data_IF_683870628134
#
_entry.id   IF_683870628134
#
_cell.length_a   1.000
_cell.length_b   1.000
_cell.length_c   1.000
_cell.angle_alpha   90.00
_cell.angle_beta   90.00
_cell.angle_gamma   90.00
#
_symmetry.space_group_name_H-M   'P 1'
#
loop_
_entity.id
_entity.type
_entity.pdbx_description
1 polymer ?
#
# COMPACT_ATOMS: atom_id res chain seq x y z
N UNK A 1 8.92 -16.11 3.14
CA UNK A 1 7.13 -15.25 3.22
C UNK A 1 6.69 -14.92 1.86
N UNK A 2 5.55 -14.47 1.64
CA UNK A 2 5.12 -13.67 0.05
C UNK A 2 4.72 -12.48 0.31
N UNK A 3 5.55 -11.50 -0.35
CA UNK A 3 4.99 -10.20 -0.41
C UNK A 3 4.17 -9.93 -1.80
N UNK A 4 3.33 -8.78 -1.38
CA UNK A 4 1.98 -8.43 -2.47
C UNK A 4 3.28 -7.15 -2.90
N UNK A 5 3.62 -6.90 -3.99
CA UNK A 5 3.70 -5.61 -5.16
C UNK A 5 2.47 -5.63 -6.01
N UNK A 6 2.22 -4.33 -5.82
CA UNK A 6 1.10 -3.30 -6.69
C UNK A 6 1.70 -1.90 -7.53
N UNK A 7 1.61 -2.43 -8.85
CA UNK A 7 2.19 -0.67 -9.28
C UNK A 7 0.61 -0.18 -10.06
N UNK A 8 0.59 1.18 -9.67
CA UNK A 8 -0.75 2.14 -9.67
C UNK A 8 0.11 3.10 -10.75
N UNK A 9 -0.84 3.45 -11.29
CA UNK A 9 -0.76 4.53 -12.44
C UNK A 9 -2.69 5.17 -12.90
N UNK A 10 -2.58 6.48 -12.20
CA UNK A 10 -3.93 7.25 -12.51
C UNK A 10 -4.79 6.57 -12.14
N UNK A 11 -5.10 6.06 -10.93
CA UNK A 11 -6.12 5.40 -10.16
C UNK A 11 -6.34 3.74 -10.43
N UNK A 12 -5.45 3.41 -11.48
CA UNK A 12 -5.42 2.02 -12.00
C UNK A 12 -4.39 1.13 -11.54
N UNK A 13 -4.69 0.41 -11.40
CA UNK A 13 -3.88 -1.03 -11.03
C UNK A 13 -2.89 -1.62 -12.49
N UNK A 14 -1.53 -0.84 -12.41
CA UNK A 14 -1.53 -1.57 -14.15
C UNK A 14 -0.46 -2.94 -14.09
N UNK A 15 0.03 -3.26 -12.53
CA UNK A 15 0.73 -4.13 -12.65
C UNK A 15 0.50 -4.81 -11.08
N UNK A 16 0.26 -6.26 -10.54
CA UNK A 16 0.01 -6.83 -10.23
C UNK A 16 0.88 -8.30 -10.07
N UNK A 17 2.29 -8.51 -8.57
CA UNK A 17 2.74 -9.64 -8.51
C UNK A 17 3.22 -10.04 -7.47
N UNK A 18 2.81 -11.47 -6.69
CA UNK A 18 3.41 -11.95 -5.70
C UNK A 18 4.69 -12.90 -5.58
N UNK A 19 5.32 -12.26 -5.02
CA UNK A 19 6.91 -12.57 -4.97
C UNK A 19 7.21 -13.58 -3.27
N UNK A 20 7.89 -14.26 -4.18
CA UNK A 20 8.45 -15.42 -2.44
C UNK A 20 9.78 -14.73 -2.31
N UNK A 21 10.00 -14.38 -1.12
CA UNK A 21 11.28 -13.75 -0.66
C UNK A 21 11.22 -13.02 1.07
N UNK A 22 11.71 -12.05 1.50
CA UNK A 22 12.04 -11.06 2.51
C UNK A 22 11.14 -9.61 2.19
N UNK A 23 10.13 -9.43 2.73
CA UNK A 23 9.82 -8.20 2.74
C UNK A 23 10.72 -6.89 2.51
N UNK A 24 12.12 -6.70 3.26
CA UNK A 24 13.14 -5.61 2.92
C UNK A 24 13.87 -6.41 1.66
N UNK A 25 13.84 -7.08 1.27
CA UNK A 25 14.53 -7.55 -0.10
C UNK A 25 13.83 -7.18 -1.43
N UNK A 26 12.37 -7.45 -1.51
CA UNK A 26 11.49 -7.34 -2.07
C UNK A 26 11.06 -5.72 -2.47
N UNK A 27 11.09 -4.85 -1.18
CA UNK A 27 11.19 -3.38 -1.23
C UNK A 27 12.17 -3.07 -2.07
N UNK A 28 13.45 -3.20 -1.71
CA UNK A 28 14.95 -2.73 -2.32
C UNK A 28 15.04 -2.91 -3.79
N UNK A 29 14.69 -4.20 -4.16
CA UNK A 29 14.56 -4.45 -5.45
C UNK A 29 13.41 -3.86 -6.37
N UNK A 30 12.21 -3.83 -5.70
CA UNK A 30 11.31 -2.72 -6.10
C UNK A 30 11.43 -1.28 -6.19
N UNK A 31 12.08 -0.57 -4.97
CA UNK A 31 12.86 0.67 -5.31
C UNK A 31 13.87 0.61 -6.02
N UNK A 32 14.44 -0.66 -6.69
CA UNK A 32 15.21 -0.22 -7.42
C UNK A 32 14.67 -0.32 -8.96
N UNK A 33 13.76 -1.01 -9.49
CA UNK A 33 12.57 -0.47 -10.37
C UNK A 33 11.92 0.62 -10.59
N UNK A 34 11.32 1.24 -9.76
CA UNK A 34 10.71 2.27 -9.34
C UNK A 34 12.11 3.46 -9.52
N UNK A 35 13.55 3.75 -9.71
CA UNK A 35 14.53 4.25 -9.64
C UNK A 35 14.41 4.68 -11.08
N UNK A 36 14.39 3.17 -12.10
CA UNK A 36 14.58 2.77 -13.44
C UNK A 36 13.71 3.45 -14.24
N UNK A 37 12.71 4.04 -13.67
CA UNK A 37 11.21 4.37 -14.58
C UNK A 37 11.34 5.82 -13.99
N UNK A 38 11.46 6.45 -12.97
CA UNK A 38 11.45 7.62 -12.46
C UNK A 38 12.83 8.75 -13.42
N UNK A 39 11.67 10.50 -13.45
CA UNK A 39 12.11 11.24 -14.33
C UNK A 39 12.70 11.88 -12.50
N UNK A 40 14.20 12.07 -12.58
CA UNK A 40 14.83 13.20 -11.39
C UNK A 40 14.24 14.43 -11.74
N UNK A 41 13.81 14.88 -13.13
CA UNK A 41 14.19 16.47 -13.30
C UNK A 41 12.31 16.46 -13.29
N UNK A 42 11.34 15.65 -13.01
CA UNK A 42 9.92 15.87 -13.30
C UNK A 42 9.22 15.77 -11.80
N UNK A 43 9.80 14.75 -10.92
CA UNK A 43 9.09 14.43 -9.44
C UNK A 43 9.66 13.95 -8.68
N UNK A 44 9.53 14.15 -7.05
CA UNK A 44 10.60 14.18 -6.51
C UNK A 44 10.28 12.12 -6.15
N UNK A 45 11.27 11.02 -5.45
CA UNK A 45 11.35 10.31 -5.22
C UNK A 45 11.41 9.97 -4.01
N UNK A 46 9.92 9.53 -3.46
CA UNK A 46 9.59 9.16 -1.80
C UNK A 46 9.07 7.77 -1.71
N UNK A 47 10.33 7.23 -0.61
CA UNK A 47 9.02 5.85 -0.14
C UNK A 47 8.96 6.13 1.85
N UNK A 48 7.52 5.95 1.94
CA UNK A 48 6.57 6.22 2.99
C UNK A 48 6.82 4.74 3.02
N UNK A 49 6.43 5.39 4.69
CA UNK A 49 5.95 3.76 5.36
C UNK A 49 4.97 3.94 6.57
N UNK A 50 3.69 3.06 5.81
CA UNK A 50 2.66 3.03 7.27
C UNK A 50 2.51 1.42 7.52
N UNK A 51 1.40 1.60 8.47
CA UNK A 51 1.17 0.69 9.15
C UNK A 51 -0.51 0.67 9.14
N UNK A 52 -0.82 -1.09 8.41
CA UNK A 52 -2.68 -1.14 7.94
C UNK A 52 -2.69 -2.03 9.19
N UNK A 53 -4.06 -1.77 9.13
CA UNK A 53 -4.38 -2.42 10.38
C UNK A 53 -5.72 -4.11 9.90
N UNK A 54 -5.35 -5.15 9.41
CA UNK A 54 -5.96 -6.00 9.33
C UNK A 54 -6.96 -6.91 10.29
N UNK A 55 -7.89 -7.39 9.86
CA UNK A 55 -8.82 -8.54 10.93
C UNK A 55 -9.04 -9.38 10.19
N UNK A 56 -8.12 -10.73 11.05
CA UNK A 56 -8.58 -12.00 10.57
C UNK A 56 -9.16 -12.99 11.08
N UNK A 57 -9.76 -13.75 10.71
CA UNK A 57 -10.77 -14.84 11.57
C UNK A 57 -9.78 -15.78 12.34
N UNK A 58 -10.74 -16.49 13.01
CA UNK A 58 -9.88 -17.34 13.87
C UNK A 58 -10.67 -18.86 13.71
N UNK A 59 -10.01 -20.21 13.24
CA UNK A 59 -8.50 -20.05 13.49
C UNK A 59 -7.40 -19.66 12.64
N UNK A 60 -6.10 -19.29 12.92
CA UNK A 60 -5.49 -19.19 12.12
C UNK A 60 -4.96 -20.33 12.00
N UNK A 61 -4.49 -20.17 10.16
CA UNK A 61 -3.48 -21.52 9.57
C UNK A 61 -2.02 -21.21 10.66
N UNK A 62 -1.67 -22.06 10.44
CA UNK A 62 -0.17 -22.48 10.48
C UNK A 62 0.65 -21.49 9.92
N UNK A 63 0.85 -21.54 8.60
CA UNK A 63 1.10 -20.54 7.83
C UNK A 63 0.88 -18.89 8.00
N UNK A 64 -0.01 -18.58 8.15
CA UNK A 64 -0.42 -17.31 8.50
C UNK A 64 0.11 -16.94 10.01
N UNK A 65 -0.25 -17.55 10.81
CA UNK A 65 0.30 -17.36 12.35
C UNK A 65 1.85 -17.38 12.14
N UNK A 66 2.42 -17.92 11.70
CA UNK A 66 3.90 -17.96 11.77
C UNK A 66 4.29 -16.36 10.63
N UNK A 67 3.53 -16.18 9.77
CA UNK A 67 4.19 -14.96 9.63
C UNK A 67 3.65 -13.42 9.77
N UNK A 68 2.62 -13.39 10.60
CA UNK A 68 1.53 -12.42 11.67
C UNK A 68 2.29 -12.68 12.52
N UNK A 69 3.01 -13.81 13.63
CA UNK A 69 2.66 -13.45 14.99
C UNK A 69 3.57 -11.97 15.61
N UNK A 70 4.56 -11.32 14.27
CA UNK A 70 5.23 -10.28 15.02
C UNK A 70 4.07 -9.12 14.65
N UNK A 71 3.10 -8.96 13.86
CA UNK A 71 2.39 -8.06 13.24
C UNK A 71 1.30 -8.03 14.41
N UNK A 72 1.03 -9.29 14.66
CA UNK A 72 -0.52 -9.25 15.90
C UNK A 72 -0.43 -8.25 16.72
N UNK A 73 -1.32 -7.36 16.84
CA UNK A 73 -1.44 -6.42 17.98
C UNK A 73 -2.57 -6.65 19.48
N UNK A 74 -3.37 -7.40 18.88
CA UNK A 74 -4.68 -8.24 19.26
C UNK A 74 -5.50 -9.61 19.37
N UNK A 75 -6.04 -9.92 20.06
CA UNK A 75 -7.04 -11.18 19.87
C UNK A 75 -8.24 -11.53 20.28
N UNK A 76 -9.07 -10.96 19.52
CA UNK A 76 -10.77 -11.45 20.31
C UNK A 76 -11.03 -12.75 20.23
N UNK A 77 -12.25 -13.20 20.62
CA UNK A 77 -12.85 -14.41 20.83
C UNK A 77 -12.74 -14.87 19.38
N UNK A 78 -13.40 -14.62 18.41
CA UNK A 78 -13.82 -14.82 16.60
C UNK A 78 -12.42 -14.20 15.60
N UNK A 79 -11.51 -13.22 15.90
CA UNK A 79 -10.44 -12.77 14.96
C UNK A 79 -9.31 -12.45 15.95
N UNK A 80 -8.41 -12.40 15.04
CA UNK A 80 -6.61 -11.32 14.85
C UNK A 80 -6.73 -10.12 14.64
N UNK A 81 -6.50 -9.31 15.24
CA UNK A 81 -6.35 -8.11 14.90
C UNK A 81 -4.53 -7.81 14.34
N UNK A 82 -4.25 -7.60 13.21
CA UNK A 82 -2.79 -7.41 12.85
C UNK A 82 -2.32 -6.06 12.07
N UNK A 83 -1.19 -5.29 12.62
CA UNK A 83 -0.39 -4.18 12.02
C UNK A 83 0.31 -4.57 11.03
N UNK A 84 -0.03 -4.46 9.91
CA UNK A 84 1.49 -4.84 8.49
C UNK A 84 1.72 -3.62 8.71
N UNK A 85 2.93 -3.98 7.79
CA UNK A 85 3.38 -3.06 7.20
C UNK A 85 3.17 -2.66 6.12
N UNK A 86 3.13 -1.33 5.15
CA UNK A 86 3.32 -1.02 3.93
C UNK A 86 4.20 -0.15 3.57
N UNK A 87 4.79 0.02 2.48
CA UNK A 87 5.45 0.94 1.98
C UNK A 87 4.83 1.25 0.47
N UNK A 88 4.52 2.64 0.27
CA UNK A 88 4.53 3.15 -1.05
C UNK A 88 5.51 3.83 -1.41
N UNK A 89 6.03 3.91 -2.82
CA UNK A 89 7.16 4.06 -3.34
C UNK A 89 6.08 5.19 -4.69
N UNK A 90 6.47 6.74 -4.55
CA UNK A 90 6.08 7.34 -5.12
C UNK A 90 7.28 7.93 -6.02
N UNK A 91 7.28 7.96 -7.40
CA UNK A 91 8.22 7.93 -8.70
C UNK A 91 8.09 8.66 -9.49
N UNK A 92 6.50 9.35 -9.59
CA UNK A 92 6.02 10.15 -10.48
C UNK A 92 4.82 10.68 -10.07
N UNK A 93 5.01 12.33 -8.77
CA UNK A 93 3.90 12.78 -8.35
C UNK A 93 4.06 14.22 -8.84
N UNK A 94 3.54 14.88 -8.48
CA UNK A 94 3.45 16.97 -8.93
C UNK A 94 2.83 17.54 -7.83
N UNK A 95 3.41 18.66 -7.30
CA UNK A 95 2.67 19.39 -6.45
C UNK A 95 1.56 20.22 -6.61
N UNK A 96 0.40 19.41 -6.28
CA UNK A 96 -0.21 20.56 -6.50
C UNK A 96 -1.08 20.97 -5.46
N UNK A 97 -1.22 22.70 -5.57
CA UNK A 97 -1.47 23.50 -4.44
C UNK A 97 -0.56 23.38 -3.55
N UNK A 98 -1.59 22.88 -2.55
CA UNK A 98 -0.30 22.40 -0.86
C UNK A 98 -0.27 20.97 -0.79
N UNK A 99 -0.33 20.04 -1.88
CA UNK A 99 -0.35 18.39 -1.61
C UNK A 99 0.50 17.81 -2.54
N UNK A 100 1.29 16.64 -3.16
CA UNK A 100 1.03 16.10 -2.98
C UNK A 100 0.56 14.72 -4.10
N UNK A 101 -0.43 15.16 -5.34
CA UNK A 101 -0.42 14.03 -6.11
C UNK A 101 0.20 13.02 -6.88
N UNK A 102 -0.05 12.08 -6.43
CA UNK A 102 0.95 10.74 -6.75
C UNK A 102 -0.08 10.07 -8.21
N UNK A 103 1.42 10.49 -9.12
CA UNK A 103 0.71 9.48 -10.35
C UNK A 103 0.86 8.17 -10.91
N UNK A 104 2.25 7.40 -9.79
CA UNK A 104 2.85 6.72 -10.04
C UNK A 104 3.14 5.98 -8.91
N UNK A 105 2.76 4.74 -8.38
CA UNK A 105 3.12 4.53 -6.77
C UNK A 105 4.08 2.77 -7.40
N UNK A 106 4.16 2.36 -6.68
CA UNK A 106 4.55 1.00 -6.17
C UNK A 106 4.30 0.77 -4.82
N UNK A 107 2.92 -0.35 -3.95
CA UNK A 107 2.63 -0.13 -3.23
C UNK A 107 3.00 -2.14 -2.98
N UNK A 108 3.84 -2.15 -1.82
CA UNK A 108 4.63 -2.91 -1.32
C UNK A 108 4.04 -3.85 0.06
N UNK A 109 3.78 -4.91 0.25
CA UNK A 109 3.03 -5.02 1.60
C UNK A 109 3.54 -6.75 1.48
N UNK A 110 3.65 -7.62 2.84
CA UNK A 110 3.26 -9.06 3.30
C UNK A 110 2.10 -9.22 2.64
N UNK A 111 1.83 -10.31 1.94
CA UNK A 111 1.10 -10.72 1.62
C UNK A 111 -0.03 -11.91 2.36
N UNK A 112 -0.94 -11.49 3.16
CA UNK A 112 -1.76 -12.50 4.11
C UNK A 112 -2.69 -13.55 3.29
N UNK A 113 -4.01 -13.15 2.44
CA UNK A 113 -5.06 -13.47 1.82
C UNK A 113 -5.65 -12.79 0.64
N UNK A 114 -6.70 -13.45 -0.16
CA UNK A 114 -7.12 -12.64 -1.45
C UNK A 114 -7.76 -11.54 -0.98
N UNK A 115 -8.36 -11.07 0.36
CA UNK A 115 -9.29 -10.10 1.01
C UNK A 115 -8.51 -9.22 1.06
N UNK A 116 -6.92 -9.50 1.83
CA UNK A 116 -6.29 -8.20 2.58
C UNK A 116 -5.43 -7.77 0.47
N UNK A 117 -5.50 -8.68 0.07
CA UNK A 117 -4.98 -8.35 -1.67
C UNK A 117 -5.70 -7.60 -2.26
N UNK A 118 -7.01 -7.53 -2.13
CA UNK A 118 -8.05 -6.67 -3.23
C UNK A 118 -8.12 -6.05 -2.34
N UNK A 119 -8.48 -5.40 -0.88
CA UNK A 119 -8.09 -4.25 -0.09
C UNK A 119 -6.78 -2.76 -0.46
N UNK A 120 -5.56 -3.97 -0.15
CA UNK A 120 -4.29 -3.12 -0.92
C UNK A 120 -4.94 -2.57 -2.06
N UNK A 121 -5.11 -3.82 -3.14
CA UNK A 121 -5.18 -2.82 -5.06
C UNK A 121 -6.37 -1.85 -4.83
N UNK A 122 -7.41 -1.58 -4.02
CA UNK A 122 -8.08 -0.52 -3.79
C UNK A 122 -7.45 0.65 -3.07
N UNK A 123 -6.81 0.20 -2.26
CA UNK A 123 -5.89 1.47 -1.34
C UNK A 123 -4.87 2.11 -2.87
N UNK A 124 -4.19 1.00 -3.21
CA UNK A 124 -3.09 1.38 -4.51
C UNK A 124 -3.71 2.26 -5.80
N UNK A 125 -4.97 1.78 -5.53
CA UNK A 125 -5.66 2.90 -6.58
C UNK A 125 -6.06 4.33 -5.92
N UNK A 126 -6.64 4.16 -5.26
CA UNK A 126 -7.23 5.73 -3.82
C UNK A 126 -5.51 6.68 -4.01
N UNK A 127 -4.46 6.33 -4.22
CA UNK A 127 -3.11 6.76 -3.47
C UNK A 127 -2.76 7.64 -5.11
N UNK A 128 -3.18 6.82 -5.97
CA UNK A 128 -3.25 6.98 -7.47
C UNK A 128 -4.15 8.16 -7.89
N UNK A 129 -5.14 7.80 -7.54
CA UNK A 129 -6.59 8.30 -7.95
C UNK A 129 -6.53 10.49 -8.22
N UNK A 130 -7.26 10.88 -9.10
CA UNK A 130 -6.97 11.97 -9.17
C UNK A 130 -8.58 11.88 -7.82
N UNK A 131 -7.80 13.68 -6.63
CA UNK A 131 -8.79 14.26 -6.10
C UNK A 131 -10.08 14.77 -7.00
N UNK A 132 -10.99 13.71 -6.60
CA UNK A 132 -12.39 13.76 -6.78
C UNK A 132 -12.56 15.44 -6.15
N UNK A 133 -12.88 16.61 -7.09
CA UNK A 133 -13.15 17.79 -5.77
C UNK A 133 -14.65 17.74 -5.46
N UNK A 134 -15.08 16.71 -5.17
CA UNK A 134 -16.33 16.17 -4.50
C UNK A 134 -16.39 16.40 -2.97
N UNK A 135 -15.43 16.49 -2.06
CA UNK A 135 -15.36 16.64 -0.80
C UNK A 135 -14.86 17.60 0.47
N UNK A 136 -14.93 19.06 -0.66
CA UNK A 136 -14.48 20.18 0.13
C UNK A 136 -15.34 21.42 0.00
N UNK A 137 -16.51 20.85 -0.64
CA UNK A 137 -17.25 22.30 -0.65
C UNK A 137 -18.42 21.75 0.38
N UNK A 138 -18.63 20.61 1.12
CA UNK A 138 -19.49 20.21 2.23
C UNK A 138 -19.11 20.58 3.47
N UNK A 139 -17.89 21.18 3.82
CA UNK A 139 -17.37 21.01 5.06
C UNK A 139 -17.37 23.05 5.13
N UNK A 140 -17.64 23.79 3.67
CA UNK A 140 -17.63 25.57 4.39
C UNK A 140 -18.42 25.87 3.72
N UNK A 141 -20.42 24.69 3.93
CA UNK A 141 -21.02 25.61 4.25
C UNK A 141 -22.04 25.67 5.47
N UNK A 142 -21.08 24.47 6.50
CA UNK A 142 -21.27 24.29 8.02
C UNK A 142 -20.73 25.45 9.32
N UNK A 143 -19.93 27.00 8.78
CA UNK A 143 -19.68 27.49 9.42
C UNK A 143 -20.55 29.21 9.79
#
# INVERSE_FOLDING_TARGET
MKVLVVKSENGQVSKKDIVDGELPQVLRNTATLALKEWNENLSDFIIMKDMYEIHIPLPLKPQTYEMLKNYIKSRTKSEAIAEIPIFVISFDNEWVESDFKDKKVYVVSPYIDDKSENELLEYAKQVTSPVQETEIEEAEEEE
#
